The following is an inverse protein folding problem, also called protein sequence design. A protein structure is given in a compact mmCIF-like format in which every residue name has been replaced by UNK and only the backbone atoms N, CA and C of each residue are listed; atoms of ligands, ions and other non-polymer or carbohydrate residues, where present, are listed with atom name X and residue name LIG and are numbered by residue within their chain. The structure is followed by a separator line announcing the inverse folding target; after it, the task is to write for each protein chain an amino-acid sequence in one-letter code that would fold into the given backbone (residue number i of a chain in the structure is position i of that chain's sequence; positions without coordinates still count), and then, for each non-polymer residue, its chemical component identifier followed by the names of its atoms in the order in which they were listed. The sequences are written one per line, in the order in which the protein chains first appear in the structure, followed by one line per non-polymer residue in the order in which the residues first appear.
data_IF_160004638400
#
_entry.id   IF_160004638400
#
_cell.length_a   1.000
_cell.length_b   1.000
_cell.length_c   1.000
_cell.angle_alpha   90.00
_cell.angle_beta   90.00
_cell.angle_gamma   90.00
#
_symmetry.space_group_name_H-M   'P 1'
#
loop_
_entity.id
_entity.type
_entity.pdbx_description
1 polymer ?
#
# COMPACT_ATOMS: atom_id res chain seq x y z
N UNK A 1 -4.46 0.53 -31.28
CA UNK A 1 -5.72 0.38 -31.59
C UNK A 1 -6.14 -1.57 -31.83
N UNK A 2 -7.51 -1.96 -31.51
CA UNK A 2 -7.55 -3.32 -31.52
C UNK A 2 -8.55 -3.71 -32.86
N UNK A 3 -8.75 -4.90 -33.04
CA UNK A 3 -9.53 -5.24 -34.59
C UNK A 3 -11.15 -4.94 -34.11
N UNK A 4 -11.64 -4.55 -32.89
CA UNK A 4 -12.76 -4.19 -32.08
C UNK A 4 -13.08 -2.57 -32.15
N UNK A 5 -12.35 -1.43 -32.87
CA UNK A 5 -11.85 -0.65 -32.75
C UNK A 5 -11.78 0.28 -31.15
N UNK A 6 -11.28 -0.66 -30.22
CA UNK A 6 -10.89 0.05 -28.95
C UNK A 6 -9.37 0.88 -29.63
N UNK A 7 -9.51 1.85 -28.67
CA UNK A 7 -8.14 3.06 -28.83
C UNK A 7 -7.72 2.95 -27.54
N UNK A 8 -6.47 2.96 -26.87
CA UNK A 8 -6.09 3.88 -25.74
C UNK A 8 -4.63 4.61 -26.36
N UNK A 9 -4.60 5.78 -25.74
CA UNK A 9 -3.49 6.73 -25.73
C UNK A 9 -3.39 7.10 -24.61
N UNK A 10 -1.83 7.66 -24.89
CA UNK A 10 -0.60 7.64 -23.78
C UNK A 10 -0.43 8.94 -24.73
N UNK A 11 0.04 9.63 -23.71
CA UNK A 11 0.85 11.21 -24.02
C UNK A 11 2.21 10.89 -24.09
N UNK A 12 3.25 11.50 -24.66
CA UNK A 12 4.39 11.09 -24.63
C UNK A 12 5.01 11.26 -22.77
N UNK A 13 4.54 12.47 -22.21
CA UNK A 13 4.87 12.59 -20.80
C UNK A 13 4.62 11.49 -19.61
N UNK A 14 3.52 10.88 -20.11
CA UNK A 14 3.01 10.24 -19.39
C UNK A 14 3.85 8.56 -19.32
N UNK A 15 4.60 8.22 -20.59
CA UNK A 15 4.78 7.31 -21.00
C UNK A 15 6.80 7.53 -20.56
N UNK A 16 6.73 8.76 -20.74
CA UNK A 16 7.87 8.95 -20.01
C UNK A 16 8.15 8.90 -18.70
N UNK A 17 6.96 9.69 -17.75
CA UNK A 17 7.22 9.45 -16.21
C UNK A 17 6.94 7.75 -15.57
N UNK A 18 6.41 6.97 -16.99
CA UNK A 18 6.26 5.59 -16.36
C UNK A 18 7.73 4.93 -16.58
N UNK A 19 8.25 5.33 -17.72
CA UNK A 19 9.82 4.68 -17.76
C UNK A 19 10.80 5.10 -16.72
N UNK A 20 10.86 6.44 -16.30
CA UNK A 20 11.54 6.99 -15.39
C UNK A 20 11.26 6.43 -13.74
N UNK A 21 9.99 6.09 -13.56
CA UNK A 21 9.82 5.65 -12.33
C UNK A 21 10.48 3.90 -11.94
N UNK A 22 11.22 3.74 -12.45
CA UNK A 22 12.31 2.88 -12.04
C UNK A 22 13.18 2.93 -10.58
N UNK A 23 12.81 3.48 -9.95
CA UNK A 23 12.92 3.68 -8.42
C UNK A 23 11.96 2.96 -7.68
N UNK A 24 12.33 1.83 -6.82
CA UNK A 24 11.75 0.52 -6.35
C UNK A 24 10.52 0.89 -5.55
N UNK A 25 10.06 2.12 -5.50
CA UNK A 25 9.19 2.42 -4.15
C UNK A 25 7.87 3.12 -4.89
N UNK A 26 7.89 4.41 -6.24
CA UNK A 26 6.69 4.34 -6.45
C UNK A 26 5.71 4.09 -7.66
N UNK A 27 5.95 2.64 -7.81
CA UNK A 27 5.82 2.09 -8.84
C UNK A 27 4.31 1.13 -8.15
N UNK A 28 4.09 1.22 -7.40
CA UNK A 28 2.95 0.42 -6.83
C UNK A 28 1.63 0.91 -6.77
N UNK A 29 1.54 2.09 -6.62
CA UNK A 29 0.46 2.92 -6.12
C UNK A 29 -0.39 3.16 -7.67
N UNK A 30 0.77 3.68 -8.66
CA UNK A 30 -0.03 4.48 -10.01
C UNK A 30 0.03 2.85 -10.51
N UNK A 31 0.52 1.90 -10.40
CA UNK A 31 0.80 0.75 -11.56
C UNK A 31 -0.15 -0.33 -11.09
N UNK A 32 -0.88 -0.21 -10.10
CA UNK A 32 -2.18 -0.82 -9.12
C UNK A 32 -3.21 -0.36 -9.57
N UNK A 33 -3.06 1.20 -9.46
CA UNK A 33 -4.34 2.36 -10.58
C UNK A 33 -4.45 2.27 -11.64
N UNK A 34 -3.48 2.11 -12.49
CA UNK A 34 -3.18 1.84 -13.89
C UNK A 34 -3.99 1.18 -14.34
N UNK A 35 -3.36 -0.83 -13.63
CA UNK A 35 -4.03 -2.07 -14.00
C UNK A 35 -5.24 -1.87 -13.78
N UNK A 36 -6.07 -1.40 -12.60
CA UNK A 36 -7.06 -1.33 -12.36
C UNK A 36 -7.87 -0.97 -13.19
N UNK A 37 -7.82 -0.12 -14.09
CA UNK A 37 -8.49 0.68 -15.12
C UNK A 37 -8.35 0.05 -16.79
N UNK A 38 -7.51 -0.77 -16.75
CA UNK A 38 -6.77 -1.11 -18.16
C UNK A 38 -8.00 -2.90 -18.10
N UNK A 39 -8.31 -3.32 -17.19
CA UNK A 39 -8.88 -4.77 -17.19
C UNK A 39 -9.88 -4.60 -18.01
N UNK A 40 -11.09 -3.66 -18.08
CA UNK A 40 -12.25 -3.82 -18.67
C UNK A 40 -12.33 -3.39 -20.20
N UNK A 41 -11.15 -3.08 -20.69
CA UNK A 41 -10.66 -2.90 -22.37
C UNK A 41 -11.27 -4.01 -23.27
N UNK A 42 -11.27 -5.33 -22.61
CA UNK A 42 -10.64 -6.42 -23.76
C UNK A 42 -12.06 -6.66 -24.15
N UNK A 43 -13.27 -6.71 -23.36
CA UNK A 43 -14.43 -6.76 -24.09
C UNK A 43 -15.12 -5.70 -24.54
N UNK A 44 -15.08 -4.81 -24.72
CA UNK A 44 -15.60 -3.83 -25.14
C UNK A 44 -16.06 -3.24 -26.73
N UNK A 45 -16.08 -2.67 -27.21
CA UNK A 45 -16.18 -2.32 -29.14
C UNK A 45 -16.65 -0.58 -29.09
N UNK A 46 -15.61 -0.02 -29.76
CA UNK A 46 -15.46 0.99 -30.10
C UNK A 46 -15.16 2.04 -28.80
N UNK A 47 -14.43 1.46 -28.07
CA UNK A 47 -14.01 1.94 -26.53
C UNK A 47 -12.97 2.60 -26.67
N UNK A 48 -12.90 3.83 -26.06
CA UNK A 48 -11.37 4.73 -26.13
C UNK A 48 -11.09 5.59 -24.52
N UNK A 49 -9.38 5.01 -24.76
CA UNK A 49 -9.31 5.59 -23.74
C UNK A 49 -8.43 6.54 -23.55
N UNK A 50 -7.69 7.91 -22.93
CA UNK A 50 -6.51 8.96 -23.03
C UNK A 50 -5.88 9.00 -21.19
N UNK A 51 -4.88 8.89 -21.52
CA UNK A 51 -3.73 8.86 -20.48
C UNK A 51 -3.02 10.24 -20.38
N UNK A 52 -3.13 10.99 -20.12
CA UNK A 52 -2.35 12.27 -20.13
C UNK A 52 -1.86 12.81 -18.35
N UNK A 53 -0.29 13.23 -18.71
CA UNK A 53 0.21 14.18 -17.80
C UNK A 53 0.05 15.20 -17.81
N UNK A 54 0.34 16.75 -16.98
CA UNK A 54 -0.12 17.96 -17.14
C UNK A 54 1.81 18.03 -16.46
N UNK A 55 1.72 19.59 -16.71
CA UNK A 55 2.91 20.43 -16.56
C UNK A 55 3.81 20.16 -15.16
N UNK A 56 2.19 20.14 -14.17
CA UNK A 56 3.04 19.78 -12.84
C UNK A 56 3.54 17.80 -12.82
N UNK A 57 3.23 17.17 -13.17
CA UNK A 57 3.19 15.79 -13.17
C UNK A 57 1.97 15.25 -12.46
N UNK A 58 0.66 15.75 -12.61
CA UNK A 58 -0.68 15.39 -12.58
C UNK A 58 -1.17 14.21 -13.74
N UNK A 59 -1.45 13.28 -13.36
CA UNK A 59 -2.53 11.90 -14.68
C UNK A 59 -3.68 12.47 -14.69
N UNK A 60 -3.77 12.40 -15.79
CA UNK A 60 -5.22 12.60 -16.25
C UNK A 60 -5.97 11.73 -16.99
N UNK A 61 -6.57 10.70 -16.63
CA UNK A 61 -7.56 9.67 -17.20
C UNK A 61 -9.10 9.89 -17.48
N UNK A 62 -9.18 10.06 -19.26
CA UNK A 62 -10.72 9.64 -19.65
C UNK A 62 -10.91 8.66 -20.21
N UNK A 63 -12.13 8.10 -20.83
CA UNK A 63 -12.38 7.39 -21.36
C UNK A 63 -13.87 7.41 -22.05
N UNK A 64 -14.79 6.91 -22.95
CA UNK A 64 -15.68 7.07 -24.38
C UNK A 64 -16.89 7.01 -23.19
N UNK A 65 -17.08 6.44 -21.92
CA UNK A 65 -17.79 6.23 -21.64
C UNK A 65 -18.34 7.38 -20.24
N UNK A 66 -17.28 8.12 -20.55
CA UNK A 66 -17.30 9.63 -20.02
C UNK A 66 -17.04 9.58 -18.34
N UNK A 67 -15.96 8.61 -18.18
CA UNK A 67 -15.37 8.52 -16.78
C UNK A 67 -14.04 9.14 -16.80
N UNK A 68 -13.77 10.23 -15.66
CA UNK A 68 -12.49 11.05 -15.68
C UNK A 68 -12.26 10.46 -14.68
N UNK A 69 -10.52 10.66 -14.53
CA UNK A 69 -10.08 10.57 -13.04
C UNK A 69 -8.65 11.23 -13.11
N UNK A 70 -8.39 11.78 -11.73
CA UNK A 70 -7.25 13.05 -11.68
C UNK A 70 -6.04 12.02 -10.71
N UNK A 71 -5.14 12.45 -10.77
CA UNK A 71 -4.19 12.05 -9.46
C UNK A 71 -3.13 13.14 -9.71
N UNK A 72 -2.90 13.53 -8.50
CA UNK A 72 -2.24 14.63 -8.10
C UNK A 72 -1.03 14.28 -7.25
N UNK A 73 0.31 14.33 -7.70
CA UNK A 73 1.10 14.38 -6.56
C UNK A 73 2.02 15.77 -6.38
N UNK A 74 1.76 15.71 -4.96
CA UNK A 74 2.54 17.27 -4.65
C UNK A 74 3.90 17.06 -4.65
N UNK A 75 5.07 18.02 -3.96
CA UNK A 75 5.93 17.70 -3.79
C UNK A 75 6.64 17.08 -2.67
N UNK A 76 5.40 17.15 -1.70
CA UNK A 76 5.77 16.10 -0.41
C UNK A 76 5.35 14.66 -0.72
N UNK A 77 5.56 14.15 -1.83
CA UNK A 77 5.00 12.85 -2.37
C UNK A 77 3.72 12.71 -1.95
N UNK A 78 2.36 13.11 -1.52
CA UNK A 78 1.09 12.94 -0.81
C UNK A 78 -0.04 12.83 -2.31
N UNK A 79 -0.20 11.90 -2.44
CA UNK A 79 -1.17 11.73 -3.37
C UNK A 79 -2.94 12.26 -3.35
N UNK A 80 -3.57 12.55 -4.11
CA UNK A 80 -4.55 12.98 -4.04
C UNK A 80 -5.70 11.83 -5.80
N UNK A 81 -6.49 10.91 -5.52
CA UNK A 81 -7.24 10.24 -6.53
C UNK A 81 -8.46 11.34 -6.83
N UNK A 82 -8.98 11.18 -7.59
CA UNK A 82 -10.18 11.75 -7.73
C UNK A 82 -10.73 11.19 -8.74
N UNK A 83 -12.65 10.84 -9.40
CA UNK A 83 -13.39 10.60 -10.13
C UNK A 83 -14.25 11.17 -10.18
N UNK A 84 -15.19 11.21 -11.71
CA UNK A 84 -16.29 11.89 -11.77
C UNK A 84 -17.28 11.16 -11.06
N UNK A 85 -17.30 10.10 -10.43
CA UNK A 85 -18.18 8.99 -10.03
C UNK A 85 -18.60 9.24 -8.44
N UNK A 86 -17.56 10.05 -7.43
CA UNK A 86 -17.61 10.71 -6.53
C UNK A 86 -16.73 9.60 -5.67
N UNK A 87 -16.00 8.94 -6.18
CA UNK A 87 -14.69 8.35 -5.35
C UNK A 87 -13.65 9.19 -5.51
N UNK A 88 -13.29 9.34 -3.80
CA UNK A 88 -11.70 10.49 -3.87
C UNK A 88 -10.88 9.57 -2.64
N UNK A 89 -9.79 9.29 -3.04
CA UNK A 89 -8.64 8.92 -1.84
C UNK A 89 -7.42 9.79 -2.09
N UNK A 90 -7.26 10.52 -0.55
CA UNK A 90 -5.96 10.88 -0.75
C UNK A 90 -5.14 10.55 0.76
N UNK A 91 -3.80 10.62 0.34
CA UNK A 91 -2.91 10.04 0.64
C UNK A 91 -1.67 10.92 1.46
N UNK A 92 -1.32 11.55 2.53
CA UNK A 92 -0.81 12.59 2.76
C UNK A 92 0.24 12.04 3.88
N UNK A 93 1.59 12.52 3.30
CA UNK A 93 2.67 12.46 4.51
C UNK A 93 3.45 13.61 4.89
N UNK A 94 3.39 13.55 5.80
CA UNK A 94 3.91 14.46 6.66
C UNK A 94 5.88 14.55 6.57
N UNK A 95 6.00 15.64 7.24
CA UNK A 95 8.13 15.86 7.54
C UNK A 95 8.11 14.87 8.51
N UNK A 96 7.73 14.13 9.04
CA UNK A 96 7.70 13.31 10.01
C UNK A 96 7.42 11.83 9.61
N UNK A 97 6.98 11.45 8.57
CA UNK A 97 7.04 10.10 7.25
C UNK A 97 5.52 9.52 8.16
N UNK A 98 5.03 10.95 8.77
CA UNK A 98 3.70 9.87 9.34
C UNK A 98 2.46 10.11 7.90
N UNK A 99 1.78 9.01 7.69
CA UNK A 99 1.05 8.69 6.45
C UNK A 99 -0.93 8.67 7.08
N UNK A 100 -1.86 9.69 6.26
CA UNK A 100 -2.61 10.10 6.41
C UNK A 100 -3.31 9.38 5.45
N UNK A 101 -4.61 8.55 5.09
CA UNK A 101 -5.37 8.22 3.98
C UNK A 101 -6.59 8.49 4.53
N UNK A 102 -7.18 8.64 3.43
CA UNK A 102 -8.77 9.00 3.54
C UNK A 102 -9.36 8.89 1.95
N UNK A 103 -10.44 8.36 2.43
CA UNK A 103 -11.54 7.64 1.26
C UNK A 103 -12.18 8.54 0.53
N UNK A 104 -12.54 9.62 1.05
CA UNK A 104 -13.66 10.66 0.67
C UNK A 104 -14.77 9.98 1.10
N UNK A 105 -15.11 9.02 1.86
CA UNK A 105 -16.21 8.40 3.03
C UNK A 105 -15.99 8.54 3.97
N UNK A 106 -15.72 9.59 4.63
CA UNK A 106 -15.41 10.02 6.12
C UNK A 106 -14.53 8.34 6.77
N UNK A 107 -13.96 7.56 6.01
CA UNK A 107 -12.92 6.99 6.79
C UNK A 107 -11.58 7.45 6.57
N UNK A 108 -10.97 7.74 8.09
CA UNK A 108 -9.22 7.96 7.47
C UNK A 108 -8.67 7.00 8.36
N UNK A 109 -7.47 6.98 8.19
CA UNK A 109 -6.51 6.30 8.92
C UNK A 109 -5.05 7.33 8.88
N UNK A 110 -4.82 7.06 10.02
CA UNK A 110 -3.29 7.89 10.38
C UNK A 110 -2.16 6.62 10.91
N UNK A 111 -1.13 6.50 9.88
CA UNK A 111 0.26 5.68 10.37
C UNK A 111 0.95 6.66 10.55
N UNK A 112 1.91 5.98 11.41
CA UNK A 112 3.26 6.88 11.68
C UNK A 112 4.11 5.80 12.89
N UNK A 113 5.74 6.59 13.04
CA UNK A 113 6.37 5.94 14.25
C UNK A 113 6.07 6.88 15.38
N UNK A 114 5.83 6.11 16.34
CA UNK A 114 5.98 7.15 17.78
C UNK A 114 7.58 7.30 17.74
N UNK A 115 7.86 8.11 19.26
CA UNK A 115 8.89 8.31 19.69
C UNK A 115 10.20 7.34 20.03
N UNK A 116 9.58 6.68 19.95
CA UNK A 116 10.05 5.33 20.67
C UNK A 116 10.79 4.49 19.56
N UNK A 117 9.73 4.31 18.29
CA UNK A 117 10.12 4.35 16.76
C UNK A 117 9.31 2.98 16.54
N UNK A 118 8.15 2.96 17.13
CA UNK A 118 7.06 1.91 16.93
C UNK A 118 6.04 2.47 16.13
N UNK A 119 5.35 1.48 15.45
CA UNK A 119 4.49 1.62 14.50
C UNK A 119 3.02 1.61 14.80
N UNK A 120 2.54 2.52 14.75
CA UNK A 120 1.14 3.01 15.31
C UNK A 120 0.25 3.10 13.83
N UNK A 121 -0.66 2.95 14.12
CA UNK A 121 -1.98 3.15 13.19
C UNK A 121 -3.21 3.48 13.79
N UNK A 122 -4.06 4.40 13.48
CA UNK A 122 -5.42 4.29 13.90
C UNK A 122 -6.42 5.07 13.07
N UNK A 123 -7.26 4.72 13.06
CA UNK A 123 -8.41 5.05 12.15
C UNK A 123 -9.45 6.12 12.84
N UNK A 124 -10.60 6.70 12.32
CA UNK A 124 -11.34 7.62 12.81
C UNK A 124 -12.61 6.93 13.61
N UNK A 125 -12.97 5.77 13.69
CA UNK A 125 -13.40 4.50 14.67
C UNK A 125 -13.09 4.47 15.68
N UNK A 126 -11.79 4.97 16.06
CA UNK A 126 -11.22 4.88 17.43
C UNK A 126 -10.24 3.89 17.41
N UNK A 127 -10.39 3.01 16.38
CA UNK A 127 -9.21 1.62 16.69
C UNK A 127 -7.88 2.24 16.31
N UNK A 128 -7.09 1.52 17.21
CA UNK A 128 -5.69 1.97 17.65
C UNK A 128 -5.03 0.33 16.78
N UNK A 129 -3.94 0.03 16.28
CA UNK A 129 -3.54 -0.65 15.89
C UNK A 129 -1.74 -0.81 15.84
N UNK A 130 -0.65 -1.16 16.96
CA UNK A 130 0.94 -1.25 17.11
C UNK A 130 1.49 -2.35 16.46
N UNK A 131 2.84 -2.26 16.11
CA UNK A 131 3.44 -3.17 16.08
C UNK A 131 5.22 -3.02 16.93
N UNK A 132 5.15 -3.16 17.85
CA UNK A 132 5.97 -2.46 19.26
C UNK A 132 7.21 -3.63 19.26
N UNK A 133 8.02 -2.71 19.76
CA UNK A 133 9.41 -3.88 19.55
C UNK A 133 9.75 -3.54 21.32
N UNK A 134 10.23 -4.69 22.01
CA UNK A 134 10.52 -4.90 23.63
C UNK A 134 12.07 -4.57 23.73
N UNK A 135 12.71 -4.40 24.80
CA UNK A 135 13.65 -4.55 25.35
C UNK A 135 14.80 -5.63 24.14
N UNK A 136 13.77 -6.82 24.66
CA UNK A 136 14.62 -8.10 23.61
C UNK A 136 14.71 -8.23 22.05
N UNK A 137 13.97 -7.49 21.69
CA UNK A 137 13.89 -7.23 20.32
C UNK A 137 12.65 -8.16 19.64
N UNK A 138 11.86 -8.72 20.59
CA UNK A 138 10.57 -9.38 20.22
C UNK A 138 9.48 -7.88 20.01
N UNK A 139 9.03 -8.14 18.44
CA UNK A 139 7.95 -7.77 18.15
C UNK A 139 6.52 -8.20 18.61
N UNK A 140 5.72 -6.96 19.13
CA UNK A 140 4.36 -7.35 19.31
C UNK A 140 3.33 -6.74 18.25
N UNK A 141 2.40 -7.29 18.00
CA UNK A 141 1.24 -6.80 17.59
C UNK A 141 -0.03 -6.66 18.47
N UNK A 142 -0.67 -5.09 18.30
CA UNK A 142 -1.67 -5.18 18.93
C UNK A 142 -2.52 -4.82 18.48
N UNK A 143 -3.91 -5.02 19.32
CA UNK A 143 -5.42 -4.38 18.61
C UNK A 143 -5.90 -3.80 19.95
N UNK A 144 -6.08 -2.25 19.95
CA UNK A 144 -7.07 -1.32 21.20
C UNK A 144 -6.49 -2.06 22.61
N UNK A 145 -4.88 -1.64 22.25
CA UNK A 145 -4.09 -2.32 23.62
C UNK A 145 -3.76 -4.26 24.11
N UNK A 146 -4.77 -4.27 22.93
CA UNK A 146 -4.83 -6.30 23.77
C UNK A 146 -3.71 -6.60 22.68
N UNK A 147 -2.82 -7.45 22.98
CA UNK A 147 -1.80 -8.29 22.51
C UNK A 147 -2.46 -9.53 21.61
N UNK A 148 -2.19 -9.25 20.14
CA UNK A 148 -2.85 -10.03 19.16
C UNK A 148 -2.01 -11.36 18.51
N UNK A 149 -0.44 -11.10 18.41
CA UNK A 149 0.59 -11.65 18.02
C UNK A 149 2.00 -11.08 18.59
N UNK A 150 2.81 -12.47 18.05
CA UNK A 150 3.91 -11.92 18.12
C UNK A 150 4.75 -12.73 17.80
N UNK A 151 6.50 -12.32 17.79
CA UNK A 151 7.40 -12.57 17.51
C UNK A 151 8.47 -12.70 17.97
N UNK A 152 8.63 -13.66 18.48
CA UNK A 152 10.14 -14.07 19.30
C UNK A 152 11.20 -14.52 18.96
N UNK A 153 12.78 -13.77 19.37
CA UNK A 153 13.51 -14.62 19.27
C UNK A 153 14.19 -15.13 20.54
N UNK A 154 15.15 -16.47 20.00
CA UNK A 154 15.44 -17.22 21.15
C UNK A 154 17.18 -16.62 20.86
N UNK A 155 17.95 -17.35 22.03
CA UNK A 155 19.17 -17.20 22.50
C UNK A 155 19.94 -17.99 21.02
N UNK A 156 19.29 -18.86 20.12
CA UNK A 156 20.27 -19.40 18.95
C UNK A 156 19.71 -18.59 17.66
N UNK A 157 18.93 -17.45 17.71
CA UNK A 157 18.50 -16.78 16.34
C UNK A 157 17.28 -16.82 15.79
N UNK A 158 16.69 -18.35 16.29
CA UNK A 158 15.25 -18.93 15.81
C UNK A 158 14.29 -18.07 16.09
N UNK A 159 12.96 -17.96 15.17
CA UNK A 159 11.98 -17.52 15.13
C UNK A 159 10.94 -17.56 15.77
N UNK A 160 9.72 -17.60 16.81
CA UNK A 160 8.74 -17.94 16.78
C UNK A 160 7.39 -17.04 16.48
N UNK A 161 6.44 -17.07 15.86
CA UNK A 161 5.48 -16.24 15.23
C UNK A 161 4.37 -17.09 16.26
N UNK A 162 3.35 -16.46 17.08
CA UNK A 162 2.15 -16.83 17.49
C UNK A 162 1.61 -15.89 17.88
N UNK A 163 0.09 -16.44 17.81
CA UNK A 163 -0.93 -15.37 17.62
C UNK A 163 -2.01 -15.73 18.76
N UNK A 164 -3.67 -15.07 19.19
CA UNK A 164 -4.24 -15.46 19.66
C UNK A 164 -5.70 -16.05 19.17
N UNK A 165 -4.79 -16.23 17.76
CA UNK A 165 -6.25 -17.61 16.94
C UNK A 165 -5.62 -19.06 17.28
N UNK A 166 -4.35 -18.97 18.29
CA UNK A 166 -3.87 -20.29 17.98
C UNK A 166 -2.91 -20.81 16.94
N UNK A 167 -2.57 -20.06 16.12
CA UNK A 167 -0.91 -19.96 15.28
C UNK A 167 -0.09 -20.12 15.82
N UNK A 168 1.05 -21.35 15.74
CA UNK A 168 2.36 -21.05 16.12
C UNK A 168 3.15 -21.72 14.90
N UNK A 169 4.50 -20.87 14.31
CA UNK A 169 5.61 -21.55 13.58
C UNK A 169 6.72 -21.03 14.14
N UNK A 170 7.53 -21.68 13.78
CA UNK A 170 8.85 -21.69 14.15
C UNK A 170 9.97 -21.63 13.29
N UNK A 171 10.86 -20.49 13.05
CA UNK A 171 11.66 -20.63 12.23
C UNK A 171 13.26 -21.14 12.67
N UNK A 172 13.73 -21.43 11.80
CA UNK A 172 15.44 -21.76 12.23
C UNK A 172 16.06 -20.09 11.72
N UNK A 173 17.21 -20.02 12.31
CA UNK A 173 17.95 -18.87 11.67
C UNK A 173 18.24 -19.02 10.25
N UNK A 174 18.58 -20.17 9.87
CA UNK A 174 18.74 -19.94 8.40
C UNK A 174 17.39 -19.31 7.51
N UNK A 175 16.47 -20.05 8.10
CA UNK A 175 14.74 -20.21 7.48
C UNK A 175 14.56 -18.21 7.40
N UNK A 176 14.85 -17.97 8.53
CA UNK A 176 14.67 -16.52 8.92
C UNK A 176 15.44 -15.91 8.02
N UNK A 177 16.33 -15.83 7.94
CA UNK A 177 17.87 -15.08 7.11
C UNK A 177 17.56 -14.97 5.52
N UNK A 178 16.91 -16.12 5.16
CA UNK A 178 16.55 -16.34 3.74
C UNK A 178 15.39 -14.82 3.52
N UNK A 179 14.39 -15.10 4.44
CA UNK A 179 13.37 -14.38 4.48
C UNK A 179 13.74 -12.68 4.78
N UNK A 180 14.43 -12.31 5.32
CA UNK A 180 14.92 -10.76 5.83
C UNK A 180 15.62 -10.36 4.58
N UNK A 181 16.51 -11.66 3.65
CA UNK A 181 17.31 -11.20 2.64
C UNK A 181 15.48 -10.74 1.60
N UNK A 182 14.64 -11.31 1.64
CA UNK A 182 13.70 -11.32 0.51
C UNK A 182 12.73 -9.83 0.55
N UNK A 183 12.37 -9.57 1.76
CA UNK A 183 11.78 -8.88 2.65
C UNK A 183 12.05 -7.45 3.23
N UNK A 184 13.00 -7.82 3.91
CA UNK A 184 13.96 -6.24 4.32
C UNK A 184 14.32 -6.47 6.07
N UNK A 185 13.46 -6.46 6.14
CA UNK A 185 13.77 -6.60 8.18
C UNK A 185 12.69 -7.63 8.82
N UNK A 186 12.74 -8.10 10.12
CA UNK A 186 11.73 -8.30 11.16
C UNK A 186 10.56 -7.86 10.94
N UNK A 187 10.25 -6.47 11.25
CA UNK A 187 8.75 -6.00 11.18
C UNK A 187 8.09 -6.13 9.76
N UNK A 188 9.15 -6.29 8.12
CA UNK A 188 8.15 -6.42 7.03
C UNK A 188 7.95 -8.02 7.10
N UNK A 189 8.77 -8.65 7.64
CA UNK A 189 8.27 -10.08 7.41
C UNK A 189 6.74 -10.41 8.87
N UNK A 190 7.34 -10.10 9.89
CA UNK A 190 6.59 -10.07 10.92
C UNK A 190 4.99 -9.66 10.18
N UNK A 191 4.82 -8.36 9.24
CA UNK A 191 4.28 -7.96 8.72
C UNK A 191 3.10 -8.89 7.67
N UNK A 192 4.08 -9.70 7.17
CA UNK A 192 4.00 -10.63 6.36
C UNK A 192 3.33 -11.71 6.47
N UNK A 193 3.64 -11.82 7.86
CA UNK A 193 3.26 -13.54 8.74
C UNK A 193 1.96 -12.65 9.63
N UNK A 194 1.67 -12.08 9.75
CA UNK A 194 0.61 -11.03 10.18
C UNK A 194 -0.63 -11.28 8.91
N UNK A 195 -0.35 -11.03 8.14
CA UNK A 195 -1.33 -10.80 7.02
C UNK A 195 -1.55 -12.65 6.36
N UNK A 196 -0.56 -13.32 6.69
CA UNK A 196 -0.62 -14.85 6.23
C UNK A 196 -1.52 -16.05 7.26
N UNK A 197 -1.56 -15.60 8.52
CA UNK A 197 -2.15 -16.02 9.24
C UNK A 197 -3.34 -15.30 10.20
N UNK A 198 -3.19 -14.10 10.71
CA UNK A 198 -4.25 -12.99 11.61
C UNK A 198 -5.35 -12.23 10.52
N UNK A 199 -4.33 -11.98 9.73
CA UNK A 199 -5.55 -11.20 8.81
C UNK A 199 -6.43 -12.47 7.67
N UNK A 200 -7.73 -12.60 8.40
CA UNK A 200 -8.62 -13.00 7.01
C UNK A 200 -8.90 -12.26 5.73
N UNK A 201 -8.64 -12.37 4.69
CA UNK A 201 -9.44 -12.07 3.58
C UNK A 201 -10.92 -12.03 3.01
N UNK A 202 -11.69 -11.58 3.77
CA UNK A 202 -12.89 -11.48 3.26
C UNK A 202 -12.85 -11.06 1.91
#
# INVERSE_FOLDING_TARGET
KDNRGNKVTYSKEFLDKFRRGRHRGDRNVEEFLLLGLAKDVGKKKNYTEEYTVDIFGNIEYKNSEGRRVSIKKDMFDSFEYKDNQGVSLSIRKDIFDHVQVNDGRGNKVDAGRDIFGDLQVKDNKGNKWSVERDIFGDLKFRHNYKECATLKKNIFDEREYSDNKGNKVKYSKESWDKMIKTYGNDEKVFSMLLKKFFVEYR
#
